data_IF_541344816885
#
_entry.id   IF_541344816885
#
_cell.length_a   1.000
_cell.length_b   1.000
_cell.length_c   1.000
_cell.angle_alpha   90.00
_cell.angle_beta   90.00
_cell.angle_gamma   90.00
#
_symmetry.space_group_name_H-M   'P 1'
#
loop_
_entity.id
_entity.type
_entity.pdbx_description
1 polymer ?
#
# COMPACT_ATOMS: atom_id res chain seq x y z
N UNK A 1 2.16 17.07 -14.64
CA UNK A 1 1.31 15.69 -14.32
C UNK A 1 0.17 15.32 -13.35
N UNK A 2 -0.96 15.55 -14.39
CA UNK A 2 -2.39 15.44 -14.17
C UNK A 2 -2.46 13.96 -12.98
N UNK A 3 -3.21 14.61 -11.86
CA UNK A 3 -3.29 13.80 -10.68
C UNK A 3 -3.91 12.34 -10.44
N UNK A 4 -4.83 11.96 -11.87
CA UNK A 4 -5.54 10.73 -12.39
C UNK A 4 -4.56 9.30 -12.18
N UNK A 5 -3.57 9.64 -12.79
CA UNK A 5 -2.54 8.22 -13.25
C UNK A 5 -1.97 7.58 -12.07
N UNK A 6 -1.99 8.63 -10.92
CA UNK A 6 -1.41 7.88 -9.76
C UNK A 6 -2.21 7.07 -8.61
N UNK A 7 -3.48 7.01 -8.87
CA UNK A 7 -4.32 5.92 -8.33
C UNK A 7 -5.08 4.54 -9.27
N UNK A 8 -4.99 3.64 -8.35
CA UNK A 8 -5.11 2.60 -8.96
C UNK A 8 -5.84 1.15 -7.79
N UNK A 9 -6.49 0.58 -8.50
CA UNK A 9 -6.90 -0.97 -7.74
C UNK A 9 -6.19 -1.80 -7.75
N UNK A 10 -5.57 -2.29 -6.54
CA UNK A 10 -4.58 -3.68 -7.04
C UNK A 10 -4.97 -4.63 -5.95
N UNK A 11 -4.65 -5.39 -6.23
CA UNK A 11 -4.44 -6.74 -5.19
C UNK A 11 -3.30 -7.43 -4.68
N UNK A 12 -3.27 -6.76 -3.60
CA UNK A 12 -2.14 -6.87 -2.39
C UNK A 12 -2.16 -8.48 -1.78
N UNK A 13 -1.07 -9.51 -2.43
CA UNK A 13 -1.29 -10.85 -1.47
C UNK A 13 -0.21 -10.57 -0.36
N UNK A 14 -0.48 -10.96 0.66
CA UNK A 14 0.67 -10.87 1.62
C UNK A 14 0.55 -12.89 2.39
N UNK A 15 1.48 -13.15 2.75
CA UNK A 15 1.77 -13.90 3.65
C UNK A 15 1.21 -13.73 5.73
N UNK A 16 0.16 -14.99 5.41
CA UNK A 16 -0.08 -14.81 6.48
C UNK A 16 0.62 -14.81 7.98
N UNK A 17 0.95 -13.77 8.81
CA UNK A 17 2.05 -14.07 9.88
C UNK A 17 1.58 -15.63 11.02
N UNK A 18 0.34 -15.92 11.13
CA UNK A 18 0.43 -16.79 12.09
C UNK A 18 -0.18 -17.95 11.06
N UNK A 19 -0.20 -18.15 10.09
CA UNK A 19 -0.76 -19.65 8.93
C UNK A 19 -0.12 -19.68 7.96
N UNK A 20 0.82 -18.99 7.97
CA UNK A 20 1.90 -19.28 6.52
C UNK A 20 0.81 -19.17 5.19
N UNK A 21 -0.18 -18.84 5.56
CA UNK A 21 -1.43 -19.06 4.12
C UNK A 21 -1.40 -17.61 3.42
N UNK A 22 -1.52 -17.51 2.08
CA UNK A 22 -1.68 -16.21 1.61
C UNK A 22 -3.05 -15.63 1.55
N UNK A 23 -2.92 -14.31 2.04
CA UNK A 23 -4.02 -13.46 1.95
C UNK A 23 -4.00 -12.10 1.22
N UNK A 24 -5.03 -12.23 0.20
CA UNK A 24 -4.97 -11.82 -0.52
C UNK A 24 -6.39 -10.38 -0.68
N UNK A 25 -6.01 -9.16 -0.73
CA UNK A 25 -7.40 -8.03 -0.71
C UNK A 25 -7.19 -6.86 -1.45
N UNK A 26 -8.11 -6.53 -2.30
CA UNK A 26 -8.09 -5.50 -2.94
C UNK A 26 -8.08 -4.02 -2.05
N UNK A 27 -7.12 -3.63 -2.57
CA UNK A 27 -7.12 -1.97 -2.18
C UNK A 27 -6.60 -0.96 -3.25
N UNK A 28 -6.98 0.32 -3.13
CA UNK A 28 -6.88 1.43 -3.71
C UNK A 28 -5.24 1.69 -3.75
N UNK A 29 -4.28 1.57 -4.12
CA UNK A 29 -3.24 1.59 -4.17
C UNK A 29 -2.59 3.56 -4.81
N UNK A 30 -1.68 4.23 -4.39
CA UNK A 30 -0.76 5.34 -4.70
C UNK A 30 0.49 4.92 -5.12
N UNK A 31 0.35 5.43 -6.56
CA UNK A 31 2.05 5.22 -7.39
C UNK A 31 2.82 6.66 -7.29
N UNK A 32 3.73 6.97 -6.51
CA UNK A 32 4.54 8.24 -6.23
C UNK A 32 5.80 7.90 -6.19
N UNK A 33 6.43 9.22 -6.34
CA UNK A 33 7.98 8.65 -6.88
C UNK A 33 8.73 6.83 -7.26
N UNK A 34 7.91 6.88 -8.17
CA UNK A 34 7.97 5.43 -8.73
C UNK A 34 8.03 4.30 -7.65
N UNK A 35 7.55 4.74 -6.59
CA UNK A 35 7.07 3.29 -5.60
C UNK A 35 5.32 3.64 -6.06
N UNK A 36 5.11 2.47 -5.15
CA UNK A 36 3.65 1.44 -4.38
C UNK A 36 3.24 2.10 -3.64
N UNK A 37 2.76 2.54 -3.45
CA UNK A 37 2.10 2.95 -1.70
C UNK A 37 0.99 2.40 -1.48
N UNK A 38 0.48 1.70 -0.09
CA UNK A 38 -0.87 1.18 0.63
C UNK A 38 -1.01 1.54 1.97
N UNK A 39 -2.06 2.92 1.85
CA UNK A 39 -2.17 3.34 3.65
C UNK A 39 -3.23 2.87 3.47
N UNK A 40 -3.85 3.27 5.18
CA UNK A 40 -4.96 2.91 6.00
C UNK A 40 -4.65 4.08 7.09
N UNK A 41 -6.39 3.91 7.63
CA UNK A 41 -6.19 4.53 9.11
C UNK A 41 -5.31 4.29 10.29
N UNK A 42 -5.42 3.00 10.29
CA UNK A 42 -4.94 1.87 11.78
C UNK A 42 -3.66 0.81 11.03
N UNK A 43 -3.09 0.34 11.88
CA UNK A 43 -2.16 -0.49 11.93
C UNK A 43 -2.45 -1.73 11.67
N UNK A 44 -4.36 -2.32 12.25
CA UNK A 44 -4.36 -3.62 13.10
C UNK A 44 -4.97 -4.51 11.86
N UNK A 45 -5.86 -4.22 10.92
CA UNK A 45 -5.72 -5.33 9.79
C UNK A 45 -4.88 -5.96 9.25
N UNK A 46 -5.11 -7.44 8.80
CA UNK A 46 -3.95 -8.33 8.49
C UNK A 46 -3.57 -8.33 7.35
N UNK A 47 -3.30 -7.84 5.94
CA UNK A 47 -2.57 -7.61 5.36
C UNK A 47 -1.42 -6.36 5.54
N UNK A 48 -1.89 -5.30 5.98
CA UNK A 48 -0.35 -4.21 7.35
C UNK A 48 0.07 -5.19 8.09
N UNK A 49 -0.32 -6.12 8.85
CA UNK A 49 0.30 -6.90 10.04
C UNK A 49 0.88 -7.69 9.61
N UNK A 50 0.63 -8.61 8.22
CA UNK A 50 1.38 -9.49 7.40
C UNK A 50 2.37 -8.92 6.93
N UNK A 51 2.46 -7.89 6.17
CA UNK A 51 3.59 -7.21 5.68
C UNK A 51 4.85 -6.60 6.40
N UNK A 52 4.25 -6.86 7.50
CA UNK A 52 5.06 -6.12 8.70
C UNK A 52 6.18 -7.17 9.21
N UNK A 53 5.59 -8.30 9.36
CA UNK A 53 5.83 -9.49 9.97
C UNK A 53 7.12 -10.42 8.79
N UNK A 54 6.36 -10.45 7.57
CA UNK A 54 6.65 -10.90 6.33
C UNK A 54 6.99 -10.13 5.34
N UNK A 55 7.91 -9.05 4.73
CA UNK A 55 7.71 -8.19 3.85
C UNK A 55 7.83 -8.21 2.56
N UNK A 56 7.78 -9.57 2.20
CA UNK A 56 7.59 -10.00 0.95
C UNK A 56 6.51 -10.27 0.40
N UNK A 57 5.85 -9.66 -0.64
CA UNK A 57 4.06 -9.21 -0.75
C UNK A 57 4.47 -9.42 -2.60
N UNK A 58 3.07 -9.78 -3.08
CA UNK A 58 3.14 -10.04 -4.83
C UNK A 58 1.81 -8.66 -4.64
N UNK A 59 1.87 -8.14 -6.18
CA UNK A 59 0.84 -7.53 -6.35
C UNK A 59 0.23 -7.37 -7.55
N UNK A 60 -0.70 -7.34 -7.66
CA UNK A 60 -1.22 -8.01 -9.35
C UNK A 60 -2.53 -6.50 -9.53
N UNK A 61 -2.06 -5.85 -10.50
CA UNK A 61 -2.71 -4.66 -11.49
C UNK A 61 -2.82 -4.61 -13.04
N UNK A 62 -3.55 -4.11 -13.78
CA UNK A 62 -3.12 -4.10 -15.18
C UNK A 62 -3.12 -5.60 -15.80
N UNK A 63 -3.44 -6.53 -15.28
CA UNK A 63 -3.32 -7.65 -15.68
C UNK A 63 -1.83 -7.80 -15.58
N UNK A 64 -0.80 -7.39 -14.46
CA UNK A 64 0.69 -7.81 -14.67
C UNK A 64 0.37 -8.37 -12.94
N UNK A 65 1.46 -9.31 -13.00
CA UNK A 65 1.97 -9.71 -11.60
C UNK A 65 3.12 -9.69 -11.06
N UNK A 66 3.23 -8.51 -9.86
CA UNK A 66 4.74 -7.90 -9.44
C UNK A 66 5.28 -8.59 -8.29
N UNK A 67 6.80 -8.65 -7.88
CA UNK A 67 6.67 -9.21 -6.66
C UNK A 67 7.58 -8.03 -6.01
N UNK A 68 7.41 -7.70 -4.54
CA UNK A 68 7.93 -6.37 -4.02
C UNK A 68 8.35 -6.75 -2.53
N UNK A 69 9.22 -6.07 -1.70
CA UNK A 69 9.34 -5.56 -0.26
C UNK A 69 8.70 -4.67 -0.25
N UNK A 70 6.88 -4.90 1.01
CA UNK A 70 7.28 -4.06 1.85
C UNK A 70 7.48 -2.88 2.94
N UNK A 71 7.62 -1.77 2.95
CA UNK A 71 8.69 -1.15 4.29
C UNK A 71 7.78 -0.11 4.83
N UNK A 72 7.71 -0.22 6.02
CA UNK A 72 6.90 0.88 7.04
C UNK A 72 7.40 2.21 6.63
N UNK A 73 6.68 2.64 6.03
CA UNK A 73 6.31 4.50 6.00
C UNK A 73 6.67 5.06 7.20
N UNK A 74 8.12 5.63 7.64
CA UNK A 74 8.17 6.41 8.95
C UNK A 74 8.44 7.95 8.80
N UNK A 75 8.00 8.42 7.69
CA UNK A 75 7.95 9.79 7.78
C UNK A 75 6.46 10.14 7.52
N UNK A 76 5.91 11.02 8.14
CA UNK A 76 4.58 11.53 8.85
C UNK A 76 3.67 12.65 7.66
N UNK A 77 4.75 13.20 6.73
CA UNK A 77 4.81 14.40 5.76
C UNK A 77 4.40 13.54 4.92
N UNK A 78 5.40 12.32 3.99
CA UNK A 78 4.90 11.34 3.19
C UNK A 78 3.34 10.42 3.77
N UNK A 79 3.38 9.91 4.56
CA UNK A 79 2.13 9.64 4.86
C UNK A 79 1.07 10.51 4.81
N UNK A 80 1.20 11.48 5.14
CA UNK A 80 0.19 12.80 5.03
C UNK A 80 -0.33 13.24 3.21
N UNK A 81 0.85 13.22 3.12
CA UNK A 81 1.05 13.03 1.14
C UNK A 81 0.73 12.24 0.16
N UNK A 82 0.68 10.82 0.93
CA UNK A 82 0.13 9.67 0.08
C UNK A 82 -1.80 9.65 0.55
N UNK A 83 -2.02 10.09 1.75
CA UNK A 83 -3.47 10.18 1.86
C UNK A 83 -3.97 11.18 1.58
N UNK A 84 -3.85 12.40 0.89
CA UNK A 84 -3.97 13.59 -0.11
C UNK A 84 -3.70 13.03 -1.45
N UNK A 85 -2.67 12.41 -1.57
CA UNK A 85 -2.96 11.42 -3.27
C UNK A 85 -3.85 10.37 -3.19
N UNK A 86 -3.87 9.79 -1.93
CA UNK A 86 -5.22 8.63 -2.08
C UNK A 86 -6.87 9.21 -2.28
N UNK A 87 -7.36 10.26 -1.49
CA UNK A 87 -8.33 10.93 -1.72
C UNK A 87 -8.61 12.69 -1.63
N UNK A 88 -7.89 12.66 -2.74
CA UNK A 88 -7.89 14.09 -3.01
C UNK A 88 -9.35 15.22 -3.02
N UNK A 89 -9.62 16.07 -2.08
CA UNK A 89 -10.46 17.00 -1.78
C UNK A 89 -11.34 16.28 -0.66
N UNK A 90 -11.56 15.47 0.05
CA UNK A 90 -11.91 14.82 0.70
C UNK A 90 -11.10 14.82 2.28
N UNK A 91 -12.33 15.23 3.04
CA UNK A 91 -11.75 15.49 4.68
C UNK A 91 -11.21 14.04 5.31
N UNK A 92 -11.71 13.24 4.33
CA UNK A 92 -10.82 11.80 5.09
C UNK A 92 -9.34 12.25 5.05
N UNK A 93 -8.47 12.80 4.20
CA UNK A 93 -7.34 12.82 3.68
C UNK A 93 -6.76 13.14 4.83
N UNK A 94 -6.97 13.88 5.48
CA UNK A 94 -6.23 14.78 6.81
C UNK A 94 -6.85 13.88 8.24
N UNK A 95 -7.13 12.68 7.69
CA UNK A 95 -7.04 11.59 8.97
C UNK A 95 -6.02 10.91 9.18
N UNK A 96 -5.41 11.23 10.61
CA UNK A 96 -3.92 10.10 10.87
C UNK A 96 -4.01 8.86 9.93
N UNK A 97 -3.00 8.13 9.34
CA UNK A 97 -2.88 7.07 8.50
C UNK A 97 -1.52 5.93 8.68
N UNK A 98 -1.32 5.19 8.26
CA UNK A 98 0.07 4.37 8.35
C UNK A 98 -0.28 3.90 7.06
N UNK A 99 1.07 3.91 5.85
CA UNK A 99 1.25 3.50 4.71
C UNK A 99 2.45 2.49 4.93
N UNK A 100 2.69 1.65 3.83
CA UNK A 100 3.53 0.78 3.39
C UNK A 100 3.79 1.35 2.21
N UNK A 101 5.81 1.27 1.71
CA UNK A 101 5.88 1.59 0.72
C UNK A 101 6.28 -0.18 0.26
N UNK A 102 6.20 -0.03 -1.28
CA UNK A 102 6.90 -1.14 -1.56
C UNK A 102 7.70 -0.71 -3.00
N UNK A 103 8.92 -1.79 -2.56
CA UNK A 103 10.36 -1.97 -3.65
C UNK A 103 10.09 -3.20 -4.63
N UNK A 104 9.39 -3.21 -6.24
CA UNK A 104 9.80 -4.06 -6.60
C UNK A 104 11.09 -4.59 -6.72
N UNK A 105 11.18 -6.24 -7.01
CA UNK A 105 12.22 -6.69 -7.56
C UNK A 105 11.34 -7.77 -8.86
N UNK A 106 12.07 -8.86 -9.44
CA UNK A 106 12.58 -9.37 -10.14
C UNK A 106 12.42 -10.79 -9.36
#
# INVERSE_FOLDING_TARGET
>A
MTSKDNLFHAILSTKGRKTGKRHSVTLRAVKYNEKIYFSRHRPDGDWFKNAMANPDVIIEYNNSTYTGKANLVKDEKLEREISQLKYPGEKRADEKRVAIEITLYE
#
